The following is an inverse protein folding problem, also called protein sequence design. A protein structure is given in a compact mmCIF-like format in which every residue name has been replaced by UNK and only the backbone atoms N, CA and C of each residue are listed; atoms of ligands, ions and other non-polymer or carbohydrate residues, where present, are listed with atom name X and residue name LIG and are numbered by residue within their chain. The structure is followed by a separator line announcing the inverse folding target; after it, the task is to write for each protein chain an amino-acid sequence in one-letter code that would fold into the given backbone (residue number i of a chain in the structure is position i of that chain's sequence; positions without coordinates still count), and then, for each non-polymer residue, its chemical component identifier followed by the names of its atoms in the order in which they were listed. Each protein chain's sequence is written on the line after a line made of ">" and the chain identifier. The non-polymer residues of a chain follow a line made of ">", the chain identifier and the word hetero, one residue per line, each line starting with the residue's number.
data_IF_824576213612
#
_entry.id   IF_824576213612
#
_cell.length_a   1.000
_cell.length_b   1.000
_cell.length_c   1.000
_cell.angle_alpha   90.00
_cell.angle_beta   90.00
_cell.angle_gamma   90.00
#
_symmetry.space_group_name_H-M   'P 1'
#
loop_
_entity.id
_entity.type
_entity.pdbx_description
1 polymer ?
#
# COMPACT_ATOMS: atom_id res chain seq x y z
N UNK A 1 1.87 -10.81 -1.48
CA UNK A 1 1.87 -10.24 -2.34
C UNK A 1 -0.09 -10.56 -2.87
N UNK A 2 -0.60 -11.50 -3.94
CA UNK A 2 -2.01 -11.33 -4.75
C UNK A 2 -2.63 -10.66 -2.99
N UNK A 3 -2.95 -10.81 -2.26
CA UNK A 3 -3.62 -9.99 -0.91
C UNK A 3 -3.91 -9.01 -1.23
N UNK A 4 -2.53 -8.44 -0.76
CA UNK A 4 -2.05 -7.27 -1.11
C UNK A 4 -1.97 -6.55 -2.45
N UNK A 5 -2.37 -6.90 -3.19
CA UNK A 5 -2.61 -6.13 -4.38
C UNK A 5 -3.93 -5.94 -4.77
N UNK A 6 -4.96 -7.39 -4.87
CA UNK A 6 -6.16 -7.13 -5.04
C UNK A 6 -6.94 -6.27 -3.86
N UNK A 7 -6.62 -6.04 -2.62
CA UNK A 7 -7.18 -4.98 -1.92
C UNK A 7 -6.82 -3.59 -1.95
N UNK A 8 -5.24 -3.60 -2.53
CA UNK A 8 -4.83 -2.24 -3.14
C UNK A 8 -5.66 -1.85 -4.47
N UNK A 9 -6.12 -2.54 -5.47
CA UNK A 9 -6.95 -2.46 -6.71
C UNK A 9 -7.85 -1.85 -5.92
N UNK A 10 -9.10 -2.74 -4.93
CA UNK A 10 -10.11 -2.66 -4.54
C UNK A 10 -10.39 -1.04 -3.77
N UNK A 11 -9.40 -0.84 -3.10
CA UNK A 11 -9.18 0.78 -2.63
C UNK A 11 -8.93 1.64 -3.58
N UNK A 12 -7.84 1.75 -4.56
CA UNK A 12 -7.33 2.28 -5.37
C UNK A 12 -8.71 2.65 -6.37
N UNK A 13 -9.76 1.77 -6.35
CA UNK A 13 -10.42 1.95 -7.74
C UNK A 13 -11.93 3.01 -6.79
N UNK A 14 -12.09 3.21 -5.37
CA UNK A 14 -12.51 4.12 -4.89
C UNK A 14 -12.34 5.46 -4.96
N UNK A 15 -10.49 5.59 -4.55
CA UNK A 15 -10.00 6.36 -4.05
C UNK A 15 -9.78 7.61 -5.64
N UNK A 16 -9.62 6.60 -6.97
CA UNK A 16 -9.71 7.08 -8.34
C UNK A 16 -11.17 7.68 -8.50
N UNK A 17 -12.07 7.06 -8.48
CA UNK A 17 -13.35 7.65 -8.58
C UNK A 17 -13.81 8.87 -7.72
N UNK A 18 -13.10 9.17 -6.35
CA UNK A 18 -13.60 9.82 -5.48
C UNK A 18 -12.95 11.20 -5.73
N UNK A 19 -11.74 11.14 -6.76
CA UNK A 19 -10.95 12.26 -7.29
C UNK A 19 -11.40 13.17 -8.40
N UNK A 20 -11.98 12.26 -9.09
CA UNK A 20 -12.65 12.27 -10.53
C UNK A 20 -14.27 13.16 -10.50
N UNK A 21 -15.12 12.21 -9.67
CA UNK A 21 -16.27 12.38 -9.38
C UNK A 21 -16.90 13.05 -8.01
N UNK A 22 -15.85 13.08 -7.16
CA UNK A 22 -16.16 13.61 -5.68
C UNK A 22 -16.78 15.13 -5.54
N UNK A 23 -15.91 15.88 -6.39
CA UNK A 23 -16.51 17.38 -6.23
C UNK A 23 -17.98 17.32 -7.15
N UNK A 24 -18.17 16.53 -7.81
CA UNK A 24 -19.45 16.93 -8.88
C UNK A 24 -20.74 15.96 -8.34
N UNK A 25 -20.39 14.93 -7.03
CA UNK A 25 -21.14 14.90 -6.28
C UNK A 25 -21.48 15.81 -5.28
N UNK A 26 -20.19 16.17 -4.78
CA UNK A 26 -20.27 17.33 -3.87
C UNK A 26 -21.36 18.14 -4.51
N UNK A 27 -20.95 19.01 -5.41
CA UNK A 27 -21.70 19.68 -5.82
C UNK A 27 -23.23 19.40 -5.87
N UNK A 28 -23.68 18.64 -6.43
CA UNK A 28 -25.00 18.02 -6.48
C UNK A 28 -25.82 17.63 -5.89
N UNK A 29 -25.33 17.01 -4.41
CA UNK A 29 -25.75 16.66 -3.36
C UNK A 29 -25.92 17.65 -2.12
N UNK A 30 -24.99 18.60 -1.74
CA UNK A 30 -24.94 19.69 -1.17
C UNK A 30 -24.78 20.86 -1.69
N UNK A 31 -24.87 21.09 -2.65
CA UNK A 31 -24.96 22.49 -3.82
C UNK A 31 -23.53 23.69 -3.24
N UNK A 32 -22.41 22.56 -3.31
CA UNK A 32 -21.31 23.45 -2.58
C UNK A 32 -20.62 24.22 -4.07
N UNK A 33 -20.64 25.60 -3.14
CA UNK A 33 -20.13 26.84 -4.45
C UNK A 33 -18.57 26.54 -5.11
N UNK A 34 -18.07 25.69 -4.51
CA UNK A 34 -16.32 25.49 -4.29
C UNK A 34 -15.81 23.77 -4.13
N UNK A 35 -16.74 23.20 -4.91
CA UNK A 35 -16.88 21.61 -4.54
C UNK A 35 -15.26 21.21 -4.77
N UNK A 36 -14.42 21.49 -5.65
CA UNK A 36 -13.19 21.61 -6.53
C UNK A 36 -12.04 21.68 -5.06
N UNK A 37 -11.94 22.96 -5.04
CA UNK A 37 -11.44 23.44 -3.85
C UNK A 37 -11.36 22.43 -2.20
N UNK A 38 -12.78 22.19 -2.24
CA UNK A 38 -12.94 22.02 -0.65
C UNK A 38 -12.81 20.32 -0.83
N UNK A 39 -13.43 19.75 -2.05
CA UNK A 39 -12.58 18.01 -2.00
C UNK A 39 -10.47 17.94 -2.02
N UNK A 40 -10.60 18.76 -2.54
CA UNK A 40 -9.15 18.96 -3.22
C UNK A 40 -8.18 19.15 -1.97
N UNK A 41 -9.49 20.56 -1.01
CA UNK A 41 -8.17 20.77 0.05
C UNK A 41 -7.60 19.79 1.15
N UNK A 42 -9.07 19.15 1.37
CA UNK A 42 -9.43 18.38 2.25
C UNK A 42 -8.43 16.79 1.61
N UNK A 43 -8.84 16.95 0.77
CA UNK A 43 -7.86 14.94 0.65
C UNK A 43 -5.83 15.65 0.28
N UNK A 44 -5.71 16.99 0.20
CA UNK A 44 -4.67 17.46 0.66
C UNK A 44 -3.87 17.33 1.82
N UNK A 45 -4.62 17.97 2.97
CA UNK A 45 -4.46 17.87 4.15
C UNK A 45 -4.76 16.36 4.87
N UNK A 46 -5.71 15.82 4.79
CA UNK A 46 -6.00 14.52 4.92
C UNK A 46 -4.44 13.01 4.72
N UNK A 47 -4.34 13.84 3.17
CA UNK A 47 -3.12 13.08 2.26
C UNK A 47 -2.02 12.75 3.32
N UNK A 48 -1.55 14.21 3.52
CA UNK A 48 -0.46 14.27 4.37
C UNK A 48 -0.58 13.57 5.13
N UNK A 49 -1.43 14.27 6.21
CA UNK A 49 -1.52 13.73 7.55
C UNK A 49 -1.49 12.47 7.88
N UNK A 50 -2.65 11.70 7.00
CA UNK A 50 -3.36 10.33 7.15
C UNK A 50 -1.88 9.55 6.67
N UNK A 51 -1.02 9.79 5.59
CA UNK A 51 -0.07 8.66 5.00
C UNK A 51 1.16 8.72 5.83
N UNK A 52 1.43 10.11 7.15
CA UNK A 52 2.30 10.16 7.80
C UNK A 52 1.93 9.65 9.27
N UNK A 53 0.71 9.36 9.77
CA UNK A 53 0.22 8.78 10.84
C UNK A 53 0.35 7.26 10.28
N UNK A 54 0.06 6.82 9.31
CA UNK A 54 -0.19 5.24 8.93
C UNK A 54 1.40 4.62 9.27
N UNK A 55 2.35 5.55 8.63
CA UNK A 55 3.60 5.20 8.72
C UNK A 55 4.40 5.02 9.93
N UNK A 56 4.15 5.96 11.02
CA UNK A 56 4.62 6.48 12.11
C UNK A 56 4.02 5.27 13.04
N UNK A 57 2.42 5.09 13.09
CA UNK A 57 1.66 4.08 13.63
C UNK A 57 2.38 2.51 13.17
N UNK A 58 2.67 2.23 12.37
CA UNK A 58 3.25 1.25 11.74
C UNK A 58 4.66 1.30 12.28
N UNK A 59 5.41 2.37 12.72
CA UNK A 59 6.76 1.86 13.70
C UNK A 59 6.47 1.66 14.85
N UNK A 60 5.32 2.30 15.66
CA UNK A 60 5.46 2.37 16.78
C UNK A 60 4.60 1.09 17.29
N UNK A 61 3.73 -0.15 16.75
CA UNK A 61 3.62 -1.43 17.04
C UNK A 61 4.31 -2.57 16.09
N UNK A 62 5.60 -1.99 16.10
CA UNK A 62 6.21 -2.79 15.37
C UNK A 62 6.33 -2.95 14.12
N UNK A 63 6.77 -2.63 12.93
CA UNK A 63 6.87 -2.92 11.83
C UNK A 63 6.92 -4.45 11.35
N UNK A 64 6.28 -5.19 10.89
CA UNK A 64 5.80 -6.10 10.42
C UNK A 64 4.97 -6.87 9.28
N UNK A 65 5.39 -7.67 8.52
CA UNK A 65 3.98 -7.49 7.73
C UNK A 65 2.60 -8.07 8.40
N UNK A 66 2.23 -8.84 9.35
CA UNK A 66 1.23 -9.07 9.88
C UNK A 66 0.40 -8.19 10.65
N UNK A 67 1.49 -6.77 11.28
CA UNK A 67 1.18 -5.60 11.80
C UNK A 67 0.45 -4.62 10.94
N UNK A 68 1.33 -4.60 9.39
CA UNK A 68 0.23 -3.59 8.57
C UNK A 68 -0.65 -4.04 7.85
N UNK A 69 -1.05 -5.70 7.88
CA UNK A 69 -2.44 -5.61 7.37
C UNK A 69 -3.14 -5.52 8.59
N UNK A 70 -3.08 -5.39 9.58
CA UNK A 70 -3.85 -5.07 10.75
C UNK A 70 -4.29 -3.84 10.83
N UNK A 71 -3.12 -2.97 10.44
CA UNK A 71 -3.29 -1.54 10.26
C UNK A 71 -4.22 -1.09 9.20
N UNK A 72 -3.95 -1.82 8.46
CA UNK A 72 -4.87 -1.89 6.44
C UNK A 72 -6.02 -2.51 6.64
N UNK A 73 -6.55 -3.38 7.50
CA UNK A 73 -8.01 -3.70 7.61
C UNK A 73 -8.54 -2.58 8.60
N UNK A 74 -7.76 -2.22 9.63
CA UNK A 74 -8.27 -1.11 10.50
C UNK A 74 -9.13 0.13 10.19
N UNK A 75 -7.79 0.27 9.80
CA UNK A 75 -7.48 2.30 9.50
C UNK A 75 -9.07 1.98 7.87
N UNK A 76 -8.83 1.43 7.08
CA UNK A 76 -9.61 1.28 5.84
C UNK A 76 -10.91 0.45 6.01
N UNK A 77 -11.29 0.16 6.83
CA UNK A 77 -12.58 -0.05 7.70
C UNK A 77 -13.37 0.98 8.70
N UNK A 78 -12.62 1.88 9.37
CA UNK A 78 -12.69 2.67 10.23
C UNK A 78 -12.77 4.09 9.18
N UNK A 79 -11.99 4.36 7.83
CA UNK A 79 -12.41 5.36 6.65
C UNK A 79 -14.10 4.52 5.69
N UNK A 80 -13.89 3.16 5.88
CA UNK A 80 -15.07 3.47 5.37
C UNK A 80 -16.60 3.49 5.44
N UNK A 81 -16.22 3.32 7.34
CA UNK A 81 -17.52 3.89 7.70
C UNK A 81 -17.71 5.54 7.74
N UNK A 82 -16.83 6.13 8.59
CA UNK A 82 -16.69 7.72 8.53
C UNK A 82 -17.15 7.98 7.01
N UNK A 83 -16.03 7.41 6.03
CA UNK A 83 -17.01 8.09 4.66
C UNK A 83 -18.38 7.88 4.10
N UNK A 84 -18.68 6.72 4.58
CA UNK A 84 -20.42 6.04 4.01
C UNK A 84 -21.31 6.76 4.93
N UNK A 85 -20.93 7.01 6.21
CA UNK A 85 -21.70 7.91 7.12
C UNK A 85 -22.21 9.02 6.92
N UNK A 86 -20.75 9.80 6.01
CA UNK A 86 -20.54 11.16 5.62
C UNK A 86 -21.49 11.19 4.44
N UNK A 87 -21.67 10.22 3.72
CA UNK A 87 -22.98 10.72 2.41
C UNK A 87 -24.35 10.07 3.08
N UNK A 88 -24.52 9.37 4.03
CA UNK A 88 -25.56 9.35 4.82
C UNK A 88 -26.14 11.14 5.71
N UNK A 89 -25.70 12.01 5.78
CA UNK A 89 -25.62 12.97 6.35
C UNK A 89 -26.23 14.24 5.26
N UNK A 90 -27.31 14.57 5.04
CA UNK A 90 -27.55 15.77 4.47
C UNK A 90 -26.70 16.98 4.61
N UNK A 91 -26.68 17.12 5.38
CA UNK A 91 -25.74 18.58 6.27
C UNK A 91 -24.23 18.93 5.79
N UNK A 92 -23.96 19.57 4.85
CA UNK A 92 -22.93 19.65 4.30
C UNK A 92 -21.40 19.62 5.37
N UNK A 93 -22.12 20.16 6.55
CA UNK A 93 -20.93 20.67 7.70
C UNK A 93 -20.40 19.57 8.38
N UNK A 94 -21.44 18.60 8.20
CA UNK A 94 -21.10 17.33 8.84
C UNK A 94 -20.71 16.13 7.67
N UNK A 95 -21.35 16.30 6.86
CA UNK A 95 -20.56 15.88 5.94
C UNK A 95 -18.76 15.99 5.65
N UNK A 96 -18.25 17.25 5.79
CA UNK A 96 -17.04 17.74 5.53
C UNK A 96 -15.91 17.12 6.64
N UNK A 97 -16.97 17.76 8.08
CA UNK A 97 -16.27 17.11 9.18
C UNK A 97 -15.98 15.31 9.45
N UNK A 98 -16.94 14.48 8.76
CA UNK A 98 -16.93 13.08 8.51
C UNK A 98 -15.98 12.06 7.57
N UNK A 99 -16.19 13.25 6.24
CA UNK A 99 -15.32 12.90 5.14
C UNK A 99 -13.95 12.96 5.55
N UNK A 100 -13.57 14.36 6.17
CA UNK A 100 -11.98 14.37 6.39
C UNK A 100 -11.94 13.30 7.32
N UNK A 101 -12.31 12.74 8.15
CA UNK A 101 -12.07 11.83 9.45
C UNK A 101 -11.55 10.65 8.27
N UNK A 102 -13.01 10.12 7.71
CA UNK A 102 -12.84 9.23 7.03
C UNK A 102 -11.32 9.21 5.95
N UNK A 103 -11.44 10.15 5.01
CA UNK A 103 -10.04 10.49 4.23
C UNK A 103 -8.86 10.13 5.02
N UNK A 104 -8.39 10.98 6.07
CA UNK A 104 -7.74 10.69 7.14
C UNK A 104 -6.94 8.53 7.40
N UNK A 105 -7.93 8.27 7.95
CA UNK A 105 -8.03 6.33 7.73
C UNK A 105 -7.18 5.89 6.07
N UNK A 106 -8.43 6.35 5.38
CA UNK A 106 -7.97 6.11 4.14
C UNK A 106 -6.82 6.46 3.71
N UNK A 107 -5.91 7.05 3.97
CA UNK A 107 -4.80 7.60 3.79
C UNK A 107 -3.83 7.25 4.51
N UNK A 108 -3.96 6.92 5.91
CA UNK A 108 -3.43 5.87 6.69
C UNK A 108 -2.75 4.57 5.76
N UNK A 109 -3.44 4.09 5.09
CA UNK A 109 -2.88 2.68 4.30
C UNK A 109 -1.62 2.97 3.68
N UNK A 110 -1.06 4.49 3.20
CA UNK A 110 -0.21 4.44 2.58
C UNK A 110 1.28 4.01 2.67
N UNK A 111 1.32 3.89 4.06
CA UNK A 111 2.84 3.50 4.81
C UNK A 111 2.16 2.09 4.90
N UNK A 112 1.48 1.60 5.65
CA UNK A 112 1.29 -0.21 5.42
C UNK A 112 1.48 -0.66 3.92
N UNK A 113 0.75 -0.50 3.17
CA UNK A 113 0.77 -1.15 1.96
C UNK A 113 2.19 -1.45 1.33
N UNK A 114 3.35 -0.07 1.53
CA UNK A 114 4.35 -0.06 0.83
C UNK A 114 5.44 -1.20 1.16
N UNK A 115 5.24 -0.48 2.98
CA UNK A 115 5.86 -1.72 4.05
C UNK A 115 5.21 -3.30 3.60
N UNK A 116 4.43 -3.64 3.15
CA UNK A 116 4.43 -4.92 2.85
C UNK A 116 4.97 -5.16 1.68
N UNK A 117 4.49 -4.35 0.76
CA UNK A 117 5.42 -4.67 -1.14
C UNK A 117 6.90 -5.00 -0.86
N UNK A 118 7.44 -4.10 -0.17
CA UNK A 118 8.88 -3.94 0.02
C UNK A 118 9.70 -5.12 0.77
N UNK A 119 8.59 -5.81 1.91
CA UNK A 119 9.29 -6.57 2.70
C UNK A 119 9.10 -8.18 2.46
N UNK A 120 7.96 -8.10 1.36
CA UNK A 120 7.21 -9.44 0.60
C UNK A 120 8.40 -10.18 -0.38
N UNK A 121 9.08 -8.98 -0.53
CA UNK A 121 10.29 -9.29 -1.83
C UNK A 121 11.79 -9.76 -1.60
N UNK A 122 12.66 -10.22 -2.05
CA UNK A 122 13.85 -9.65 -1.89
C UNK A 122 14.35 -8.28 -2.32
N UNK A 123 15.43 -7.54 -1.69
CA UNK A 123 16.22 -6.19 -2.17
C UNK A 123 16.14 -6.03 -3.42
N UNK A 124 16.59 -7.03 -4.71
CA UNK A 124 16.63 -7.29 -5.88
C UNK A 124 15.71 -7.23 -6.45
N UNK A 125 14.35 -6.83 -6.05
CA UNK A 125 12.89 -7.18 -6.87
C UNK A 125 12.22 -6.30 -6.02
N UNK A 126 12.81 -5.45 -5.17
CA UNK A 126 11.66 -4.67 -4.54
C UNK A 126 11.18 -3.12 -5.79
N UNK A 127 12.16 -2.54 -6.57
CA UNK A 127 11.34 -1.93 -7.41
C UNK A 127 10.80 -2.57 -8.47
N UNK A 128 10.88 -3.47 -8.49
CA UNK A 128 10.01 -4.21 -9.77
C UNK A 128 8.15 -4.74 -9.17
N UNK A 129 8.52 -5.06 -7.71
CA UNK A 129 7.25 -5.40 -7.08
C UNK A 129 6.60 -3.97 -7.06
N UNK A 130 7.64 -2.88 -6.62
CA UNK A 130 6.48 -1.61 -6.67
C UNK A 130 5.70 -1.07 -7.85
N UNK A 131 6.62 -0.89 -8.81
CA UNK A 131 6.22 -1.53 -10.16
C UNK A 131 4.99 -2.14 -10.79
N UNK A 132 5.07 -3.08 -10.41
CA UNK A 132 4.05 -4.41 -10.81
C UNK A 132 2.75 -3.72 -10.20
N UNK A 133 3.07 -3.27 -8.68
CA UNK A 133 1.74 -2.88 -7.46
C UNK A 133 1.08 -1.31 -8.27
N UNK A 134 2.03 -0.85 -9.00
CA UNK A 134 1.46 0.49 -9.76
C UNK A 134 0.42 0.17 -10.77
N UNK A 135 1.30 0.00 -11.49
CA UNK A 135 0.93 -1.10 -12.45
C UNK A 135 -1.05 -1.45 -12.39
N UNK A 136 -0.46 -2.33 -11.92
CA UNK A 136 -1.76 -3.31 -11.63
C UNK A 136 -3.24 -2.36 -10.83
N UNK A 137 -2.90 -1.32 -10.07
CA UNK A 137 -3.91 -0.29 -9.50
C UNK A 137 -4.22 0.44 -10.71
N UNK A 138 -3.28 0.71 -11.70
CA UNK A 138 -3.78 1.75 -12.63
C UNK A 138 -4.41 0.97 -13.47
N UNK A 139 -4.14 -0.55 -14.16
CA UNK A 139 -5.33 -0.64 -14.84
C UNK A 139 -6.37 -1.40 -14.40
N UNK A 140 -6.40 -1.87 -13.16
CA UNK A 140 -7.82 -2.40 -12.45
C UNK A 140 -8.41 -1.44 -11.85
N UNK A 141 -7.92 -0.63 -10.77
CA UNK A 141 -7.90 0.09 -10.15
C UNK A 141 -8.55 1.88 -10.15
N UNK A 142 -8.05 2.30 -10.44
CA UNK A 142 -7.78 3.72 -10.22
C UNK A 142 -8.47 4.79 -12.05
N UNK A 143 -7.81 4.10 -12.73
CA UNK A 143 -8.14 4.27 -13.95
C UNK A 143 -9.40 3.78 -14.71
N UNK A 144 -9.91 2.64 -14.43
CA UNK A 144 -11.11 2.28 -15.11
C UNK A 144 -12.36 2.20 -14.33
N UNK A 145 -12.26 3.11 -12.72
CA UNK A 145 -13.33 3.14 -11.97
C UNK A 145 -13.86 4.61 -12.26
N UNK A 146 -13.24 5.51 -12.92
CA UNK A 146 -14.11 6.80 -13.38
C UNK A 146 -14.85 6.28 -14.54
N UNK A 147 -14.73 5.97 -15.45
CA UNK A 147 -16.09 5.58 -16.39
C UNK A 147 -17.04 4.38 -15.74
N UNK A 148 -16.16 3.27 -15.29
CA UNK A 148 -17.17 2.52 -14.64
C UNK A 148 -18.35 3.05 -14.06
N UNK A 149 -17.88 3.78 -13.12
CA UNK A 149 -18.63 4.98 -11.71
C UNK A 149 -19.86 5.92 -12.97
N UNK A 150 -19.32 6.58 -13.54
CA UNK A 150 -19.95 7.33 -14.98
C UNK A 150 -20.97 6.87 -15.33
N UNK A 151 -20.94 5.33 -15.62
CA UNK A 151 -21.85 4.54 -16.43
C UNK A 151 -22.95 3.88 -15.47
N UNK A 152 -22.52 3.97 -13.89
CA UNK A 152 -23.14 3.08 -12.66
C UNK A 152 -24.09 4.27 -12.45
N UNK A 153 -23.49 5.70 -12.60
CA UNK A 153 -24.17 6.86 -12.50
C UNK A 153 -25.39 7.29 -13.16
N UNK A 154 -24.99 7.21 -14.53
CA UNK A 154 -26.18 7.06 -15.76
C UNK A 154 -27.39 5.91 -15.80
N UNK A 155 -27.21 5.09 -14.56
CA UNK A 155 -28.11 3.95 -14.54
C UNK A 155 -28.88 4.64 -13.11
N UNK A 156 -28.18 4.91 -12.28
CA UNK A 156 -29.01 5.30 -10.93
C UNK A 156 -29.63 6.44 -11.07
N UNK A 157 -28.68 7.17 -11.67
CA UNK A 157 -29.36 8.89 -11.52
C UNK A 157 -29.68 9.57 -10.18
N UNK A 158 -28.64 8.91 -9.37
CA UNK A 158 -28.51 9.43 -7.43
C UNK A 158 -27.15 9.69 -7.43
N UNK A 159 -26.72 10.73 -7.14
CA UNK A 159 -25.31 10.56 -6.90
C UNK A 159 -24.94 10.54 -5.56
N UNK A 160 -25.97 10.55 -4.74
CA UNK A 160 -26.25 10.38 -2.87
C UNK A 160 -25.78 8.48 -3.19
N UNK A 161 -26.49 8.12 -4.00
CA UNK A 161 -26.83 6.10 -4.22
C UNK A 161 -25.43 5.62 -4.87
N UNK A 162 -25.20 6.54 -5.93
CA UNK A 162 -24.24 6.03 -6.34
C UNK A 162 -22.61 6.23 -5.65
N UNK A 163 -22.41 7.20 -4.50
CA UNK A 163 -21.40 7.30 -3.61
C UNK A 163 -21.81 6.29 -2.78
N UNK A 164 -22.69 5.90 -1.90
CA UNK A 164 -22.87 5.59 -1.28
C UNK A 164 -22.75 3.78 -1.38
N UNK A 165 -22.69 3.41 -2.97
CA UNK A 165 -22.30 2.19 -3.75
C UNK A 165 -20.79 2.23 -3.63
N UNK A 166 -20.52 3.03 -4.57
CA UNK A 166 -18.87 3.48 -4.73
C UNK A 166 -18.58 2.90 -3.48
N UNK A 167 -18.85 4.22 -2.15
CA UNK A 167 -18.06 3.79 -0.92
C UNK A 167 -18.04 1.99 -0.19
N UNK A 168 -18.98 2.04 -0.45
CA UNK A 168 -19.28 0.51 0.06
C UNK A 168 -17.96 -0.38 -0.36
N UNK A 169 -17.43 -0.21 -1.38
CA UNK A 169 -16.25 -0.77 -2.62
C UNK A 169 -15.27 -1.25 -0.94
N UNK A 170 -14.58 -0.05 -0.05
CA UNK A 170 -13.96 -0.12 1.01
C UNK A 170 -14.30 -0.98 2.08
N UNK A 171 -15.23 -1.46 2.34
CA UNK A 171 -15.54 -2.34 3.53
C UNK A 171 -15.29 -3.94 2.36
N UNK A 172 -15.28 -4.25 1.20
CA UNK A 172 -14.47 -5.14 0.37
C UNK A 172 -13.55 -4.97 0.77
N UNK A 173 -12.22 -4.11 0.29
CA UNK A 173 -11.02 -3.63 0.31
C UNK A 173 -10.66 -4.22 1.93
N UNK A 174 -11.64 -4.05 2.83
CA UNK A 174 -11.53 -4.17 4.38
C UNK A 174 -10.91 -5.58 4.36
N UNK A 175 -12.19 -6.34 4.25
CA UNK A 175 -12.29 -7.76 4.25
C UNK A 175 -10.94 -8.35 3.52
N UNK A 176 -10.45 -7.99 2.11
CA UNK A 176 -9.14 -8.78 1.71
C UNK A 176 -8.15 -8.52 2.64
N UNK A 177 -7.69 -7.03 3.20
CA UNK A 177 -6.41 -6.90 4.36
C UNK A 177 -6.79 -7.87 5.11
N UNK A 178 -7.93 -8.08 5.56
CA UNK A 178 -8.44 -9.00 6.80
C UNK A 178 -7.86 -10.43 6.26
N UNK A 179 -8.07 -10.92 5.61
CA UNK A 179 -7.43 -12.01 4.60
C UNK A 179 -6.06 -12.13 4.95
N UNK A 180 -5.38 -10.82 4.80
CA UNK A 180 -4.18 -10.62 4.96
C UNK A 180 -3.54 -10.75 6.30
N UNK A 181 -4.09 -11.17 7.46
CA UNK A 181 -3.51 -11.06 8.36
C UNK A 181 -3.15 -12.19 8.70
N UNK A 182 -4.09 -13.72 8.50
CA UNK A 182 -3.96 -14.85 8.39
C UNK A 182 -2.60 -15.40 7.63
N UNK A 183 -2.45 -14.64 6.16
CA UNK A 183 -1.44 -15.29 5.31
C UNK A 183 0.20 -15.63 6.56
N UNK A 184 0.53 -16.35 6.14
CA UNK A 184 1.95 -16.60 7.14
C UNK A 184 2.67 -16.08 5.93
N UNK A 185 3.37 -14.40 6.04
CA UNK A 185 4.50 -14.20 5.36
C UNK A 185 6.12 -14.10 5.64
N UNK A 186 6.30 -14.55 5.03
CA UNK A 186 8.08 -14.32 5.65
C UNK A 186 7.99 -13.20 5.15
N UNK A 187 9.11 -12.49 5.99
CA UNK A 187 9.41 -11.30 5.64
C UNK A 187 11.31 -11.28 4.87
N UNK A 188 11.19 -11.00 4.33
CA UNK A 188 12.60 -11.33 3.14
C UNK A 188 13.13 -10.13 2.51
N UNK A 189 13.24 -9.09 3.78
CA UNK A 189 13.71 -7.72 3.41
C UNK A 189 15.08 -7.91 3.85
N UNK A 190 15.53 -9.27 4.43
CA UNK A 190 16.95 -9.11 3.92
C UNK A 190 18.11 -10.27 3.54
N UNK A 191 17.44 -11.32 2.93
CA UNK A 191 17.36 -12.61 2.28
C UNK A 191 18.99 -12.48 1.73
N UNK A 192 18.96 -11.14 0.89
CA UNK A 192 20.66 -11.26 -0.06
C UNK A 192 21.20 -11.42 0.58
N UNK A 193 21.81 -10.64 2.01
CA UNK A 193 22.64 -10.23 3.20
C UNK A 193 23.76 -12.00 3.66
N UNK A 194 22.38 -12.58 3.71
CA UNK A 194 22.85 -14.13 4.40
C UNK A 194 23.64 -14.89 3.62
N UNK A 195 23.32 -14.93 2.28
CA UNK A 195 23.98 -15.53 0.81
C UNK A 195 25.58 -14.98 0.73
N UNK A 196 25.33 -13.42 0.70
CA UNK A 196 26.43 -13.09 0.96
C UNK A 196 27.42 -12.61 1.90
N UNK A 197 27.19 -13.01 3.28
CA UNK A 197 27.82 -13.42 4.47
C UNK A 197 28.65 -15.23 4.25
N UNK A 198 27.45 -15.77 3.84
CA UNK A 198 27.94 -17.38 4.08
C UNK A 198 29.04 -17.61 2.77
N UNK A 199 29.09 -16.69 1.73
CA UNK A 199 30.32 -16.51 0.75
C UNK A 199 31.38 -15.93 1.00
N UNK A 200 31.71 -14.94 1.60
CA UNK A 200 32.51 -13.95 2.31
C UNK A 200 33.81 -15.50 3.24
N UNK A 201 33.24 -15.39 4.40
CA UNK A 201 33.15 -16.49 5.30
C UNK A 201 33.63 -17.96 4.56
N UNK A 202 33.07 -18.56 3.56
CA UNK A 202 34.09 -19.95 2.90
C UNK A 202 35.14 -19.03 2.05
N UNK A 203 34.96 -18.01 1.65
CA UNK A 203 36.62 -17.49 0.88
C UNK A 203 37.36 -17.65 1.59
N UNK A 204 37.30 -16.76 3.02
CA UNK A 204 37.93 -16.95 3.73
C UNK A 204 38.76 -18.06 4.56
N UNK A 205 38.31 -19.22 4.79
CA UNK A 205 38.63 -20.44 4.88
C UNK A 205 39.38 -21.37 3.84
N UNK A 206 39.89 -20.82 2.68
CA UNK A 206 40.82 -21.44 1.87
C UNK A 206 42.14 -21.95 2.52
N UNK A 207 42.37 -22.41 2.82
CA UNK A 207 44.17 -22.83 3.89
C UNK A 207 44.95 -22.48 2.81
N UNK A 208 46.04 -21.29 3.29
CA UNK A 208 47.28 -20.93 2.56
C UNK A 208 48.43 -22.22 2.61
N UNK A 209 48.28 -23.14 2.14
CA UNK A 209 49.14 -24.14 2.11
C UNK A 209 49.72 -24.61 0.55
N UNK A 210 49.98 -23.77 0.08
CA UNK A 210 50.78 -24.24 -1.30
C UNK A 210 52.21 -22.99 -1.59
N UNK A 211 52.87 -22.77 -0.53
CA UNK A 211 53.58 -21.99 -0.80
C UNK A 211 54.88 -21.71 0.34
N UNK A 212 55.47 -22.84 0.82
CA UNK A 212 56.61 -23.06 1.52
C UNK A 212 57.66 -24.29 1.46
N UNK A 213 58.33 -24.21 0.11
CA UNK A 213 59.57 -25.13 0.42
C UNK A 213 60.79 -24.57 -1.23
N UNK A 214 61.39 -23.70 -0.16
CA UNK A 214 62.67 -22.91 -0.63
C UNK A 214 64.54 -23.88 0.15
N UNK A 215 65.04 -23.80 -1.28
CA UNK A 215 66.37 -24.01 -0.98
C UNK A 215 67.17 -25.21 -0.33
N UNK A 216 68.30 -26.05 -0.45
CA UNK A 216 69.26 -25.77 -0.87
C UNK A 216 70.45 -27.02 -0.81
N UNK A 217 70.99 -27.16 -2.14
CA UNK A 217 72.50 -27.96 -2.69
C UNK A 217 72.85 -29.09 -1.78
N UNK A 218 73.29 -29.86 -2.85
CA UNK A 218 75.09 -30.64 -2.79
C UNK A 218 74.62 -31.58 -3.29
N UNK A 219 75.29 -31.89 -4.59
CA UNK A 219 76.82 -32.19 -5.37
C UNK A 219 76.77 -33.88 -5.17
N UNK A 220 77.52 -34.28 -6.39
CA UNK A 220 78.15 -35.67 -7.08
C UNK A 220 77.72 -36.50 -6.21
N UNK A 221 77.59 -37.63 -6.81
CA UNK A 221 78.65 -38.58 -7.58
C UNK A 221 77.91 -40.27 -8.15
N UNK A 222 78.73 -40.51 -9.59
CA UNK A 222 78.41 -41.27 -10.11
C UNK A 222 78.07 -43.11 -9.41
N UNK A 223 77.23 -43.49 -10.96
CA UNK A 223 77.35 -45.24 -10.82
C UNK A 223 76.14 -45.30 -10.55
#
# INVERSE_FOLDING_TARGET
>A
MKVLSLGYISYNFVIGAYSYWGPKAGYNIYHMKSADLTFGGITIVCGIFGTLAGGLILDRINSTISNSFKLLFGATFMGAIFCFAAFCFKDLYVFIALFSIGELFVFATQGPVNYVCLHSVTPNMRPLSMAMSTVSIHIFGDVPSSPLVGVLQDYVNNWRETALILTSILFLAAGIWFMGIFLHSVDRFNEDGEHQVSGVERSNLRPLLDGTKTETQEESAEL
#
